data_IF_053287970958
#
_entry.id   IF_053287970958
#
_cell.length_a   1.000
_cell.length_b   1.000
_cell.length_c   1.000
_cell.angle_alpha   90.00
_cell.angle_beta   90.00
_cell.angle_gamma   90.00
#
_symmetry.space_group_name_H-M   'P 1'
#
loop_
_entity.id
_entity.type
_entity.pdbx_description
1 polymer ?
#
# COMPACT_ATOMS: atom_id res chain seq x y z
N UNK A 1 -39.79 7.71 12.57
CA UNK A 1 -38.03 7.23 12.85
C UNK A 1 -37.81 5.84 13.48
N UNK A 2 -37.59 5.19 12.46
CA UNK A 2 -37.22 3.90 13.50
C UNK A 2 -35.65 3.56 13.91
N UNK A 3 -35.90 3.38 15.28
CA UNK A 3 -34.65 2.98 16.10
C UNK A 3 -34.52 1.49 15.77
N UNK A 4 -35.82 0.67 15.59
CA UNK A 4 -35.50 -0.63 15.49
C UNK A 4 -34.62 -0.87 14.19
N UNK A 5 -34.34 -0.20 13.22
CA UNK A 5 -33.21 -0.74 11.95
C UNK A 5 -31.61 -0.82 12.75
N UNK A 6 -31.38 0.18 13.56
CA UNK A 6 -30.13 0.66 14.20
C UNK A 6 -29.59 -0.67 15.24
N UNK A 7 -31.00 -0.60 15.53
CA UNK A 7 -30.59 -1.87 16.87
C UNK A 7 -30.48 -3.59 16.46
N UNK A 8 -31.15 -3.60 15.14
CA UNK A 8 -31.06 -5.20 14.71
C UNK A 8 -29.47 -5.10 13.64
N UNK A 9 -29.07 -3.79 12.88
CA UNK A 9 -28.06 -3.41 12.22
C UNK A 9 -26.36 -4.27 13.61
N UNK A 10 -26.99 -3.37 14.98
CA UNK A 10 -25.79 -3.32 15.67
C UNK A 10 -25.59 -4.98 16.42
N UNK A 11 -27.11 -5.60 16.50
CA UNK A 11 -27.22 -7.03 17.03
C UNK A 11 -26.59 -8.01 15.97
N UNK A 12 -26.52 -7.99 14.47
CA UNK A 12 -25.99 -8.71 13.40
C UNK A 12 -24.61 -8.50 13.53
N UNK A 13 -23.89 -7.67 13.28
CA UNK A 13 -22.73 -7.00 13.88
C UNK A 13 -21.96 -7.56 15.09
N UNK A 14 -22.74 -7.40 15.99
CA UNK A 14 -22.08 -8.28 17.19
C UNK A 14 -22.31 -9.66 17.30
N UNK A 15 -23.71 -10.31 16.63
CA UNK A 15 -23.29 -11.65 16.30
C UNK A 15 -22.50 -12.20 15.67
N UNK A 16 -21.60 -11.52 14.51
CA UNK A 16 -20.20 -11.65 13.35
C UNK A 16 -19.30 -11.59 14.40
N UNK A 17 -19.16 -10.66 15.25
CA UNK A 17 -18.10 -10.27 16.03
C UNK A 17 -18.39 -11.49 17.65
N UNK A 18 -19.60 -11.57 18.37
CA UNK A 18 -19.28 -12.91 18.76
C UNK A 18 -19.62 -13.85 18.30
N UNK A 19 -19.14 -14.98 17.41
CA UNK A 19 -19.10 -16.29 16.96
C UNK A 19 -20.15 -17.28 18.02
N UNK A 20 -21.39 -17.93 18.24
CA UNK A 20 -21.62 -19.13 18.65
C UNK A 20 -21.94 -19.89 17.29
N UNK A 21 -20.94 -20.51 16.51
CA UNK A 21 -21.32 -21.38 15.33
C UNK A 21 -20.35 -22.46 15.85
N UNK A 22 -20.41 -23.59 15.35
CA UNK A 22 -19.94 -25.10 15.46
C UNK A 22 -18.80 -25.31 15.06
N UNK A 23 -18.00 -25.83 15.94
CA UNK A 23 -16.66 -26.58 15.09
C UNK A 23 -16.29 -27.07 13.52
N UNK A 24 -16.93 -26.21 12.54
CA UNK A 24 -16.79 -26.43 11.10
C UNK A 24 -15.54 -26.07 11.10
N UNK A 25 -14.55 -27.03 11.16
CA UNK A 25 -13.05 -26.67 10.54
C UNK A 25 -12.29 -24.89 11.04
N UNK A 26 -12.18 -24.48 12.11
CA UNK A 26 -11.06 -23.66 12.10
C UNK A 26 -10.05 -23.06 10.91
N UNK A 27 -9.53 -23.75 10.01
CA UNK A 27 -8.88 -23.44 9.03
C UNK A 27 -9.45 -23.13 7.77
N UNK A 28 -10.57 -23.44 7.41
CA UNK A 28 -12.03 -22.73 6.57
C UNK A 28 -12.42 -21.26 7.11
N UNK A 29 -12.68 -21.11 8.39
CA UNK A 29 -13.29 -19.90 8.67
C UNK A 29 -12.21 -19.22 8.88
N UNK A 30 -10.91 -19.20 8.88
CA UNK A 30 -9.47 -18.31 9.18
C UNK A 30 -9.50 -17.56 7.49
N UNK A 31 -9.06 -19.41 6.21
CA UNK A 31 -8.78 -18.97 5.39
C UNK A 31 -10.07 -17.62 4.71
N UNK A 32 -11.34 -17.93 5.07
CA UNK A 32 -12.59 -17.13 4.50
C UNK A 32 -12.38 -15.45 4.75
N UNK A 33 -11.76 -15.51 6.57
CA UNK A 33 -11.44 -14.17 7.20
C UNK A 33 -10.51 -13.74 6.24
N UNK A 34 -9.05 -14.31 5.96
CA UNK A 34 -7.89 -13.86 5.13
C UNK A 34 -8.67 -13.43 3.64
N UNK A 35 -9.63 -14.01 2.91
CA UNK A 35 -9.52 -13.88 1.52
C UNK A 35 -10.71 -12.57 1.81
N UNK A 36 -11.73 -12.02 3.17
CA UNK A 36 -12.32 -11.04 3.17
C UNK A 36 -11.36 -9.92 2.73
N UNK A 37 -10.58 -9.80 4.41
CA UNK A 37 -9.29 -8.63 4.48
C UNK A 37 -8.79 -8.87 4.00
N UNK A 38 -8.26 -9.47 2.77
CA UNK A 38 -7.13 -9.50 1.68
C UNK A 38 -8.09 -8.69 0.53
N UNK A 39 -9.03 -9.94 -0.07
CA UNK A 39 -9.92 -9.47 -1.69
C UNK A 39 -10.67 -8.02 -0.87
N UNK A 40 -11.84 -8.09 -0.57
CA UNK A 40 -12.67 -7.19 -0.11
C UNK A 40 -12.59 -5.85 0.07
N UNK A 41 -11.66 -5.66 1.72
CA UNK A 41 -10.57 -4.63 2.58
C UNK A 41 -9.95 -4.34 1.27
N UNK A 42 -8.69 -5.39 1.45
CA UNK A 42 -7.04 -4.85 1.22
C UNK A 42 -6.95 -4.54 -0.57
N UNK A 43 -7.80 -5.24 -1.12
CA UNK A 43 -7.36 -4.93 -2.82
C UNK A 43 -7.67 -3.32 -3.18
N UNK A 44 -9.22 -2.96 -2.78
CA UNK A 44 -9.53 -1.75 -3.31
C UNK A 44 -9.09 -0.53 -2.37
N UNK A 45 -8.42 -0.77 -0.91
CA UNK A 45 -7.77 0.08 -0.16
C UNK A 45 -6.32 0.43 -1.21
N UNK A 46 -5.89 -0.79 -1.15
CA UNK A 46 -4.05 -1.03 -1.79
C UNK A 46 -3.92 -0.10 -3.47
N UNK A 47 -5.39 -0.73 -4.09
CA UNK A 47 -5.56 0.32 -5.40
C UNK A 47 -5.53 1.60 -5.43
N UNK A 48 -6.55 1.82 -4.40
CA UNK A 48 -7.20 3.63 -4.00
C UNK A 48 -5.32 4.34 -3.79
N UNK A 49 -4.88 3.48 -2.42
CA UNK A 49 -3.56 4.42 -1.71
C UNK A 49 -3.01 4.36 -3.01
N UNK A 50 -2.54 3.22 -3.65
CA UNK A 50 -1.21 3.39 -4.86
C UNK A 50 -1.72 3.79 -6.36
N UNK A 51 -2.53 4.28 -5.89
CA UNK A 51 -3.12 5.02 -7.69
C UNK A 51 -2.06 5.79 -8.02
N UNK A 52 -1.26 6.97 -7.48
CA UNK A 52 -0.18 7.71 -7.99
C UNK A 52 1.24 6.63 -8.38
N UNK A 53 0.95 5.84 -7.85
CA UNK A 53 2.32 4.60 -8.22
C UNK A 53 2.32 4.04 -9.78
N UNK A 54 0.91 3.67 -9.44
CA UNK A 54 0.38 2.76 -10.76
C UNK A 54 0.24 3.89 -11.84
N UNK A 55 -0.63 4.81 -11.99
CA UNK A 55 -1.15 6.33 -12.65
C UNK A 55 0.59 6.57 -13.30
N UNK A 56 1.97 6.42 -12.85
CA UNK A 56 3.40 6.33 -13.21
C UNK A 56 3.31 5.17 -14.12
N UNK A 57 3.41 4.10 -13.45
CA UNK A 57 3.61 3.12 -13.99
C UNK A 57 3.22 2.55 -15.97
N UNK A 58 2.12 2.85 -15.45
CA UNK A 58 0.77 2.63 -16.63
C UNK A 58 1.57 3.88 -17.84
N UNK A 59 2.01 5.34 -17.43
CA UNK A 59 1.94 6.11 -18.07
C UNK A 59 3.63 6.45 -18.41
N UNK A 60 4.55 5.26 -18.48
CA UNK A 60 6.16 5.33 -18.26
C UNK A 60 5.94 4.79 -19.81
N UNK A 61 7.39 5.68 -20.52
CA UNK A 61 7.92 5.40 -21.93
C UNK A 61 9.05 4.42 -22.11
N UNK A 62 9.55 3.66 -21.10
CA UNK A 62 10.66 3.10 -21.18
C UNK A 62 9.58 1.58 -20.69
N UNK A 63 8.88 1.66 -19.76
CA UNK A 63 8.02 -0.03 -19.85
C UNK A 63 7.51 -0.56 -21.04
N UNK A 64 8.00 -1.30 -21.31
CA UNK A 64 7.39 -2.13 -22.33
C UNK A 64 6.75 -2.95 -21.30
N UNK A 65 6.30 -4.27 -21.82
CA UNK A 65 5.18 -5.47 -21.30
C UNK A 65 5.28 -5.61 -19.86
N UNK A 66 6.93 -5.69 -19.29
CA UNK A 66 7.68 -5.89 -17.87
C UNK A 66 7.20 -5.28 -16.93
N UNK A 67 7.03 -3.75 -17.30
CA UNK A 67 6.71 -3.18 -15.81
C UNK A 67 5.12 -3.21 -15.82
N UNK A 68 4.81 -3.12 -16.58
CA UNK A 68 3.36 -3.18 -16.82
C UNK A 68 3.03 -4.65 -16.46
N UNK A 69 2.77 -5.36 -16.17
CA UNK A 69 2.99 -6.95 -16.24
C UNK A 69 3.13 -7.11 -14.72
N UNK A 70 4.57 -6.35 -13.97
CA UNK A 70 4.86 -6.75 -12.95
C UNK A 70 4.33 -5.30 -11.90
N UNK A 71 3.57 -4.34 -12.35
CA UNK A 71 2.67 -3.83 -11.41
C UNK A 71 1.28 -4.56 -11.24
N UNK A 72 0.86 -5.09 -12.68
CA UNK A 72 -0.77 -6.29 -12.26
C UNK A 72 -0.21 -7.23 -11.09
N UNK A 73 0.83 -7.59 -11.23
CA UNK A 73 1.15 -9.11 -10.92
C UNK A 73 1.11 -8.14 -9.03
N UNK A 74 2.36 -7.06 -8.66
CA UNK A 74 2.46 -6.60 -7.14
C UNK A 74 0.96 -5.90 -6.68
N UNK A 75 0.09 -5.67 -8.06
CA UNK A 75 -0.73 -4.89 -6.70
C UNK A 75 -1.91 -6.14 -6.47
N UNK A 76 -1.78 -6.98 -7.31
CA UNK A 76 -2.59 -8.25 -6.26
C UNK A 76 -1.89 -8.79 -5.67
N UNK A 77 -0.33 -9.57 -5.26
CA UNK A 77 -0.09 -9.89 -4.37
C UNK A 77 -0.05 -9.00 -3.20
N UNK A 78 0.37 -8.17 -2.99
CA UNK A 78 0.50 -6.89 -1.90
C UNK A 78 -1.02 -6.67 -1.13
N UNK A 79 -1.98 -7.25 -1.68
CA UNK A 79 -2.71 -7.21 -0.44
C UNK A 79 -3.05 -8.14 0.02
N UNK A 80 -3.22 -9.95 -0.44
CA UNK A 80 -2.46 -10.83 -0.14
C UNK A 80 -1.83 -10.98 1.38
N UNK A 81 -0.40 -10.33 0.88
CA UNK A 81 0.59 -10.65 1.60
C UNK A 81 0.32 -9.69 3.10
N UNK A 82 -0.92 -7.78 2.69
CA UNK A 82 -0.84 -7.32 4.19
C UNK A 82 -1.62 -8.13 4.69
N UNK A 83 -2.95 -8.80 4.30
CA UNK A 83 -4.01 -9.29 5.20
C UNK A 83 -3.38 -10.62 5.64
N UNK A 84 -2.55 -11.59 5.40
CA UNK A 84 -1.56 -12.81 5.79
C UNK A 84 -0.72 -12.09 7.17
N UNK A 85 -0.22 -10.82 6.92
CA UNK A 85 0.20 -9.83 8.42
C UNK A 85 -1.22 -9.04 8.98
N UNK A 86 -2.52 -8.95 8.85
CA UNK A 86 -3.34 -8.77 9.91
C UNK A 86 -3.72 -9.54 10.40
N UNK A 87 -4.13 -10.66 9.64
CA UNK A 87 -4.50 -12.06 10.36
C UNK A 87 -3.44 -12.66 11.27
N UNK A 88 -2.16 -12.52 11.20
CA UNK A 88 -1.21 -13.23 12.30
C UNK A 88 -0.79 -14.09 11.29
N UNK A 89 -0.79 -14.46 10.14
CA UNK A 89 -0.30 -15.36 9.49
C UNK A 89 1.29 -15.52 9.38
N UNK A 90 1.17 -13.76 8.95
CA UNK A 90 2.78 -13.53 9.03
C UNK A 90 3.38 -13.07 10.67
N UNK A 91 4.63 -13.04 10.71
CA UNK A 91 5.11 -12.12 12.12
C UNK A 91 6.13 -11.37 11.65
N UNK A 92 6.83 -10.36 11.59
CA UNK A 92 7.36 -9.20 11.38
C UNK A 92 8.05 -8.30 12.35
N UNK A 93 7.33 -8.73 13.84
CA UNK A 93 8.01 -7.93 15.07
C UNK A 93 6.60 -7.05 15.32
N UNK A 94 5.75 -6.56 14.70
CA UNK A 94 4.88 -5.40 14.99
C UNK A 94 3.20 -5.47 13.95
N UNK A 95 2.37 -5.69 14.33
CA UNK A 95 1.44 -5.87 14.02
C UNK A 95 1.02 -4.92 12.59
N UNK A 96 0.49 -5.52 12.08
CA UNK A 96 -0.32 -4.31 10.48
C UNK A 96 -1.24 -3.28 10.86
N UNK A 97 -0.96 -2.35 10.56
CA UNK A 97 -2.01 -1.74 11.38
C UNK A 97 -3.46 -1.61 10.76
N UNK A 98 -4.34 -1.68 11.33
CA UNK A 98 -5.87 -1.59 10.68
C UNK A 98 -6.53 -0.65 10.80
N UNK A 99 -7.44 -0.27 9.92
CA UNK A 99 -8.13 1.37 9.54
C UNK A 99 -9.61 0.64 9.95
N UNK A 100 -10.05 1.52 11.63
CA UNK A 100 -11.14 1.54 12.21
C UNK A 100 -11.67 2.93 12.33
N UNK A 101 -13.02 3.06 12.07
CA UNK A 101 -13.85 4.00 12.01
C UNK A 101 -13.63 4.83 13.17
N UNK A 102 -13.81 4.45 14.25
CA UNK A 102 -13.27 5.69 15.45
C UNK A 102 -11.76 6.08 15.31
N UNK A 103 -10.97 6.13 14.07
CA UNK A 103 -9.55 6.84 13.86
C UNK A 103 -10.22 7.85 12.73
N UNK A 104 -10.86 7.24 11.83
CA UNK A 104 -11.32 8.38 11.03
C UNK A 104 -12.14 9.69 11.37
N UNK A 105 -12.51 9.99 12.98
CA UNK A 105 -13.07 10.96 13.31
C UNK A 105 -12.06 12.28 14.03
N UNK A 106 -10.38 11.58 14.07
CA UNK A 106 -9.56 13.28 14.04
C UNK A 106 -9.05 13.27 13.36
N UNK A 107 -8.39 14.41 13.64
CA UNK A 107 -7.47 14.68 12.39
C UNK A 107 -5.56 13.92 11.83
N UNK A 108 -5.51 12.95 13.49
CA UNK A 108 -4.09 12.44 13.39
C UNK A 108 -4.65 10.69 12.49
N UNK A 109 -5.62 10.87 12.56
CA UNK A 109 -5.68 9.12 12.13
C UNK A 109 -6.26 9.52 10.35
N UNK A 110 -6.63 10.35 10.09
CA UNK A 110 -6.46 11.29 8.45
C UNK A 110 -4.94 10.76 8.41
N UNK A 111 -4.01 11.11 8.96
CA UNK A 111 -3.16 11.64 8.44
C UNK A 111 -1.82 10.39 8.65
N UNK A 112 -2.58 9.10 9.51
CA UNK A 112 -2.22 7.71 9.44
C UNK A 112 -2.40 6.89 8.50
N UNK A 113 -3.49 7.14 7.88
CA UNK A 113 -3.88 6.76 6.71
C UNK A 113 -3.21 7.07 5.20
N UNK A 114 -3.07 8.51 4.99
CA UNK A 114 -2.33 9.41 4.30
C UNK A 114 -0.84 8.88 4.16
N UNK A 115 -0.31 8.42 5.64
CA UNK A 115 1.19 8.19 5.42
C UNK A 115 1.59 6.72 4.72
N UNK A 116 0.02 5.89 5.14
CA UNK A 116 0.43 4.36 4.86
C UNK A 116 -0.10 3.94 3.43
N UNK A 117 -0.56 5.01 2.85
CA UNK A 117 -0.59 5.29 1.42
C UNK A 117 0.58 5.48 0.99
N UNK A 118 1.32 6.77 1.32
CA UNK A 118 2.77 7.11 0.80
C UNK A 118 3.74 6.00 1.18
N UNK A 119 3.78 4.98 1.90
CA UNK A 119 4.90 3.95 2.62
C UNK A 119 4.29 2.96 1.26
N UNK A 120 2.99 2.78 1.21
CA UNK A 120 2.61 1.60 0.31
C UNK A 120 2.63 1.78 -1.07
N UNK A 121 2.96 3.28 -1.31
CA UNK A 121 3.17 3.75 -3.00
C UNK A 121 4.66 3.74 -3.13
N UNK A 122 5.85 3.92 -1.80
CA UNK A 122 7.07 3.64 -1.96
C UNK A 122 7.05 2.38 -2.25
N UNK A 123 6.94 1.20 -1.28
CA UNK A 123 7.01 -0.16 -1.65
C UNK A 123 6.34 -0.64 -2.82
N UNK A 124 5.45 -0.19 -3.42
CA UNK A 124 5.38 -1.11 -5.33
C UNK A 124 5.72 -0.04 -5.83
N UNK A 125 6.39 1.16 -5.80
CA UNK A 125 7.59 1.75 -6.60
C UNK A 125 8.72 1.06 -6.66
N UNK A 126 9.43 0.97 -5.28
CA UNK A 126 10.11 -0.21 -5.42
C UNK A 126 10.41 -1.20 -5.87
N UNK A 127 9.46 -2.07 -5.93
CA UNK A 127 9.22 -3.31 -5.93
C UNK A 127 8.87 -3.34 -8.19
N UNK A 128 8.32 -2.32 -8.34
CA UNK A 128 7.61 -2.31 -9.77
C UNK A 128 8.82 -1.73 -10.40
N UNK A 129 9.91 -0.51 -9.90
CA UNK A 129 10.89 -0.23 -10.72
C UNK A 129 11.90 -1.11 -10.74
N UNK A 130 12.06 -1.55 -9.63
CA UNK A 130 13.51 -2.19 -9.36
C UNK A 130 13.28 -3.98 -10.18
N UNK A 131 12.37 -4.53 -9.89
CA UNK A 131 11.58 -5.78 -11.18
C UNK A 131 11.63 -5.43 -12.63
N UNK A 132 10.98 -4.26 -12.39
CA UNK A 132 10.84 -3.75 -14.62
C UNK A 132 12.31 -3.51 -14.89
N UNK A 133 12.80 -2.83 -13.44
CA UNK A 133 14.91 -2.59 -14.77
C UNK A 133 15.50 -3.97 -14.90
N UNK A 134 15.18 -4.95 -13.97
CA UNK A 134 15.70 -6.57 -14.12
C UNK A 134 15.21 -7.05 -15.17
N UNK A 135 13.91 -6.35 -15.58
CA UNK A 135 12.83 -7.36 -16.38
C UNK A 135 13.33 -6.82 -18.25
N UNK A 136 13.40 -5.27 -18.19
CA UNK A 136 14.06 -4.88 -18.98
C UNK A 136 15.61 -5.02 -19.29
N UNK A 137 16.83 -5.14 -18.90
CA UNK A 137 18.05 -5.46 -19.07
C UNK A 137 17.54 -7.18 -19.17
N UNK A 138 16.93 -8.35 -18.40
CA UNK A 138 17.21 -9.77 -19.07
C UNK A 138 15.78 -10.00 -20.10
N UNK A 139 15.15 -9.36 -20.39
CA UNK A 139 14.41 -9.58 -21.34
C UNK A 139 12.59 -10.48 -20.76
N UNK A 140 12.90 -10.90 -19.75
CA UNK A 140 12.23 -11.90 -19.02
C UNK A 140 11.60 -11.02 -17.65
N UNK A 141 9.74 -11.12 -17.73
CA UNK A 141 8.90 -10.78 -17.25
C UNK A 141 9.06 -11.82 -15.59
N UNK A 142 9.47 -13.22 -15.78
CA UNK A 142 9.60 -14.25 -14.57
C UNK A 142 10.92 -13.26 -13.87
N UNK A 143 11.80 -13.03 -14.39
CA UNK A 143 12.81 -12.05 -13.56
C UNK A 143 12.50 -11.27 -13.03
N UNK A 144 11.70 -10.17 -13.47
CA UNK A 144 11.42 -9.00 -13.12
C UNK A 144 10.41 -9.46 -11.69
N UNK A 145 9.50 -10.18 -12.11
CA UNK A 145 8.88 -10.95 -10.48
C UNK A 145 9.17 -11.33 -9.59
N UNK A 146 11.03 -12.42 -9.59
CA UNK A 146 11.09 -12.53 -9.31
C UNK A 146 11.93 -12.19 -7.71
N UNK A 147 12.58 -10.62 -8.70
CA UNK A 147 13.18 -9.64 -7.70
C UNK A 147 11.94 -8.59 -7.60
N UNK A 148 11.09 -7.97 -8.03
CA UNK A 148 9.84 -7.10 -7.13
C UNK A 148 9.39 -7.72 -6.53
N UNK A 149 8.44 -9.20 -6.49
CA UNK A 149 8.35 -10.02 -5.13
C UNK A 149 8.48 -9.90 -4.16
N UNK A 150 10.12 -10.19 -3.66
CA UNK A 150 10.31 -10.21 -1.95
C UNK A 150 10.87 -8.66 -1.93
N UNK A 151 11.25 -7.78 -2.45
CA UNK A 151 11.18 -6.18 -2.39
C UNK A 151 9.91 -5.96 -1.58
N UNK A 152 8.86 -5.87 -1.93
CA UNK A 152 7.13 -5.79 -2.18
C UNK A 152 7.20 -6.88 -0.86
N UNK A 153 7.68 -7.44 -0.54
CA UNK A 153 7.87 -8.65 0.96
C UNK A 153 8.41 -7.89 1.68
N UNK A 154 9.75 -7.44 1.79
CA UNK A 154 10.23 -6.73 2.46
C UNK A 154 9.72 -5.15 2.73
N UNK A 155 9.49 -4.51 1.86
CA UNK A 155 8.64 -2.97 1.91
C UNK A 155 7.46 -3.36 2.87
N UNK A 156 6.64 -4.19 2.47
CA UNK A 156 5.48 -4.58 3.59
C UNK A 156 5.77 -4.54 4.63
N UNK A 157 6.73 -5.28 5.40
CA UNK A 157 7.14 -6.10 6.27
C UNK A 157 7.82 -4.79 7.29
N UNK A 158 8.19 -3.95 6.76
CA UNK A 158 8.65 -2.76 7.42
C UNK A 158 7.57 -1.30 7.70
N UNK A 159 6.88 -1.23 6.72
CA UNK A 159 5.93 -0.54 6.91
C UNK A 159 5.47 -0.15 8.55
N UNK A 160 5.25 -0.84 9.26
CA UNK A 160 4.87 -1.40 10.52
C UNK A 160 6.12 -0.53 11.25
N UNK A 161 7.23 -0.47 11.27
CA UNK A 161 8.35 0.31 11.88
C UNK A 161 8.51 1.35 11.32
N UNK A 162 8.00 1.54 9.94
CA UNK A 162 7.98 3.24 9.25
C UNK A 162 6.92 4.07 9.77
N UNK A 163 6.01 3.42 10.47
CA UNK A 163 4.74 4.14 10.84
C UNK A 163 4.86 5.53 11.89
N UNK A 164 5.78 4.72 12.60
CA UNK A 164 5.81 5.76 14.30
C UNK A 164 6.58 7.03 13.96
N UNK A 165 6.05 8.10 14.33
CA UNK A 165 6.60 9.33 14.38
C UNK A 165 7.78 9.63 15.37
N UNK A 166 9.10 8.45 15.17
CA UNK A 166 9.89 8.94 15.70
C UNK A 166 11.13 9.71 14.66
N UNK A 167 12.28 10.11 14.92
CA UNK A 167 13.06 10.81 14.23
C UNK A 167 13.79 9.38 13.33
N UNK A 168 14.44 8.24 14.15
CA UNK A 168 14.55 7.15 13.33
C UNK A 168 13.25 6.55 11.99
N UNK A 169 11.85 6.24 12.51
CA UNK A 169 11.32 5.92 11.37
C UNK A 169 11.36 7.37 10.56
N UNK A 170 10.92 8.62 11.08
CA UNK A 170 11.51 9.73 10.27
C UNK A 170 12.74 9.39 8.89
N UNK A 171 13.55 9.16 9.22
CA UNK A 171 14.81 8.95 8.26
C UNK A 171 15.06 8.02 7.50
N UNK A 172 14.56 6.86 7.84
CA UNK A 172 13.79 5.73 7.40
C UNK A 172 13.01 6.29 5.99
N UNK A 173 11.91 6.78 6.27
CA UNK A 173 10.83 7.18 5.51
C UNK A 173 11.56 7.90 4.66
N UNK A 174 12.43 8.73 4.43
CA UNK A 174 13.17 10.05 3.96
C UNK A 174 13.95 8.94 2.85
N UNK A 175 14.43 8.27 3.69
CA UNK A 175 15.67 6.97 2.68
C UNK A 175 14.67 6.31 1.66
N UNK A 176 13.34 5.89 2.15
CA UNK A 176 12.26 5.06 1.46
C UNK A 176 12.03 5.70 0.30
N UNK A 177 11.58 6.99 0.18
CA UNK A 177 11.06 8.13 -0.30
C UNK A 177 11.90 8.23 -1.85
N UNK A 178 13.53 8.24 -1.73
CA UNK A 178 14.65 9.18 -1.83
C UNK A 178 14.82 8.03 -3.20
N UNK A 179 14.69 6.29 -2.50
CA UNK A 179 15.08 5.13 -2.98
C UNK A 179 14.23 4.84 -3.75
N UNK A 180 12.65 4.93 -3.61
CA UNK A 180 11.28 4.96 -4.75
C UNK A 180 11.32 5.74 -6.01
N UNK A 181 11.47 7.25 -5.70
CA UNK A 181 11.77 8.47 -6.21
C UNK A 181 12.68 7.88 -7.27
N UNK A 182 14.18 7.88 -7.31
CA UNK A 182 15.37 7.47 -7.55
C UNK A 182 14.91 6.29 -8.88
N UNK A 183 14.27 5.77 -8.07
CA UNK A 183 14.02 4.61 -9.34
C UNK A 183 12.63 4.45 -10.12
N UNK A 184 11.82 5.33 -9.33
CA UNK A 184 10.77 5.55 -10.75
C UNK A 184 11.30 6.45 -11.56
N UNK A 185 12.06 7.79 -11.19
CA UNK A 185 12.45 8.56 -12.28
C UNK A 185 13.46 7.82 -13.42
N UNK A 186 14.65 7.22 -12.84
CA UNK A 186 15.68 6.09 -13.68
C UNK A 186 14.81 5.75 -14.78
N UNK A 187 13.71 4.46 -13.91
CA UNK A 187 13.39 3.38 -15.07
C UNK A 187 12.08 3.96 -15.87
N UNK A 188 11.23 4.49 -15.51
CA UNK A 188 10.21 5.50 -15.84
C UNK A 188 10.52 6.77 -17.43
N UNK A 189 11.78 7.52 -16.53
CA UNK A 189 12.01 8.44 -17.49
C UNK A 189 10.72 9.84 -17.63
N UNK A 190 10.30 10.06 -16.85
CA UNK A 190 9.05 10.67 -16.60
C UNK A 190 9.17 12.09 -17.47
N UNK A 191 10.45 12.47 -17.94
CA UNK A 191 10.41 13.46 -18.67
C UNK A 191 11.06 13.40 -19.72
N UNK A 192 10.84 12.38 -20.48
CA UNK A 192 11.55 12.11 -21.86
C UNK A 192 11.01 12.85 -22.96
N UNK A 193 9.92 13.63 -22.59
CA UNK A 193 9.37 14.45 -23.35
C UNK A 193 8.67 13.67 -25.01
N UNK A 194 8.46 12.87 -24.52
CA UNK A 194 7.82 11.64 -25.67
C UNK A 194 5.55 11.75 -25.68
N UNK A 195 5.29 12.83 -26.53
CA UNK A 195 3.70 12.78 -26.25
C UNK A 195 2.47 11.60 -26.20
N UNK A 196 3.57 10.61 -26.15
CA UNK A 196 1.96 9.37 -25.66
C UNK A 196 2.31 9.33 -24.15
N UNK A 197 3.62 10.08 -23.38
CA UNK A 197 3.43 10.03 -22.24
C UNK A 197 3.20 11.45 -21.18
N UNK A 198 2.36 12.53 -21.81
CA UNK A 198 2.23 13.89 -21.50
C UNK A 198 2.11 13.69 -20.05
N UNK A 199 1.04 12.33 -19.52
CA UNK A 199 0.83 13.06 -17.96
C UNK A 199 1.79 12.27 -17.37
N UNK A 200 3.28 11.88 -17.56
CA UNK A 200 4.15 11.01 -16.86
C UNK A 200 4.63 11.81 -15.99
N UNK A 201 4.86 13.36 -16.39
CA UNK A 201 5.80 14.28 -15.08
C UNK A 201 4.90 14.32 -14.08
N UNK A 202 3.36 14.25 -14.38
CA UNK A 202 2.26 15.09 -13.41
C UNK A 202 2.19 13.77 -12.44
N UNK A 203 1.94 12.43 -12.65
CA UNK A 203 2.16 11.56 -11.81
C UNK A 203 3.30 11.45 -10.84
N UNK A 204 5.00 11.62 -11.11
CA UNK A 204 5.54 11.78 -10.49
C UNK A 204 5.94 13.11 -9.85
N UNK A 205 5.52 14.11 -9.99
CA UNK A 205 5.13 15.44 -9.17
C UNK A 205 3.92 14.85 -8.32
N UNK A 206 3.38 14.47 -8.69
CA UNK A 206 2.26 13.93 -7.34
C UNK A 206 2.78 12.81 -6.20
N UNK A 207 3.97 11.87 -6.69
CA UNK A 207 4.18 11.25 -6.08
C UNK A 207 5.39 11.93 -5.38
N UNK A 208 6.02 12.87 -5.71
CA UNK A 208 6.87 13.60 -4.98
C UNK A 208 6.49 14.38 -3.77
N UNK A 209 5.46 14.92 -4.11
CA UNK A 209 4.80 16.29 -3.73
C UNK A 209 3.64 15.44 -2.21
N UNK A 210 3.52 14.01 -2.54
CA UNK A 210 2.99 13.07 -1.09
C UNK A 210 3.54 12.59 -0.36
N UNK A 211 4.98 12.79 -1.16
CA UNK A 211 5.88 11.45 -0.31
C UNK A 211 6.75 13.14 0.92
N UNK A 212 6.94 14.39 0.07
CA UNK A 212 6.76 15.48 0.86
C UNK A 212 5.96 15.88 1.97
N UNK A 213 4.53 15.94 1.63
CA UNK A 213 3.75 16.02 2.77
C UNK A 213 4.12 14.67 3.95
N UNK A 214 4.21 14.18 3.59
CA UNK A 214 4.27 12.63 4.83
C UNK A 214 5.34 13.12 5.61
N UNK A 215 6.56 13.70 5.34
CA UNK A 215 7.30 14.01 6.32
C UNK A 215 7.06 15.45 6.71
N UNK A 216 5.93 15.40 7.00
CA UNK A 216 5.85 16.98 7.61
C UNK A 216 5.09 16.33 9.04
N UNK A 217 5.69 17.22 10.39
CA UNK A 217 4.92 16.51 12.03
C UNK A 217 3.73 16.97 11.91
N UNK A 218 2.29 16.04 11.82
CA UNK A 218 1.33 16.88 12.01
C UNK A 218 0.59 17.42 13.50
N UNK A 219 2.18 16.96 14.44
CA UNK A 219 1.41 17.40 15.68
C UNK A 219 1.96 19.04 15.62
N UNK A 220 2.86 19.86 14.30
CA UNK A 220 2.77 21.46 14.50
C UNK A 220 1.44 21.68 13.69
N UNK A 221 0.43 21.01 13.22
CA UNK A 221 -0.75 22.10 12.72
C UNK A 221 -1.47 21.80 13.95
N UNK A 222 -2.17 21.34 15.08
CA UNK A 222 -2.63 21.17 16.00
C UNK A 222 -2.11 22.56 16.48
N UNK A 223 -1.14 22.82 17.08
CA UNK A 223 -0.21 23.96 17.83
C UNK A 223 -0.64 25.34 17.30
N UNK A 224 -1.13 25.61 15.74
CA UNK A 224 -1.84 26.79 15.45
C UNK A 224 -3.27 26.82 14.95
N UNK A 225 -3.94 26.14 16.07
CA UNK A 225 -4.82 26.60 16.39
C UNK A 225 -5.16 26.84 17.80
#
# INVERSE_FOLDING_TARGET
>A
MSSRSDLVQTNDDQRLATGTEPATDSRIGRVGRWLWTSGYQGLAQVFLLSAPVLWLAFRSPRSGETVKSTALVLVVVTPLVVGAFREGLLTAGRPWPTITSARLSFAGGYWSIFRRGVLLNHTLGVGIYAGGAVGVLTGSLAAAVGVGLPLVLVGVALVPWLTPETPRATAGRVGYAVVALSLAFLVSAPLSGNPRFRTAPAAFALLALVSVVDLRPWRLLDERR
#
